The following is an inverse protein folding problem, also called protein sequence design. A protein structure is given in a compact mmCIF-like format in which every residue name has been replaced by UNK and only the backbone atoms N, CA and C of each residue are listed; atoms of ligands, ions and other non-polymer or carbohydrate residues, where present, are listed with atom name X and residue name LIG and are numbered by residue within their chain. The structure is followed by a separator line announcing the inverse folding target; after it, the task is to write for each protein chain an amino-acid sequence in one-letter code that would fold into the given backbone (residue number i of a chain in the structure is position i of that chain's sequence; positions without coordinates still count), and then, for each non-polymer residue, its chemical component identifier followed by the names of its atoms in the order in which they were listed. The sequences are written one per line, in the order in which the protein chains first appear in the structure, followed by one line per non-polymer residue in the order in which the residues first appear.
data_IF_945165428901
#
_entry.id   IF_945165428901
#
_cell.length_a   1.000
_cell.length_b   1.000
_cell.length_c   1.000
_cell.angle_alpha   90.00
_cell.angle_beta   90.00
_cell.angle_gamma   90.00
#
_symmetry.space_group_name_H-M   'P 1'
#
loop_
_entity.id
_entity.type
_entity.pdbx_description
1 polymer ?
#
# COMPACT_ATOMS: atom_id res chain seq x y z
N UNK A 1 -25.41 -16.42 25.24
CA UNK A 1 -23.84 -17.38 24.86
C UNK A 1 -24.09 -17.58 23.18
N UNK A 2 -25.27 -17.71 22.64
CA UNK A 2 -24.84 -17.53 21.00
C UNK A 2 -24.75 -16.63 20.52
N UNK A 3 -25.70 -15.51 21.08
CA UNK A 3 -25.44 -13.88 20.35
C UNK A 3 -24.29 -13.34 20.36
N UNK A 4 -23.54 -13.40 21.63
CA UNK A 4 -22.65 -13.07 21.95
C UNK A 4 -21.41 -13.37 20.60
N UNK A 5 -21.09 -14.48 20.77
CA UNK A 5 -20.27 -15.17 19.69
C UNK A 5 -20.59 -14.46 18.63
N UNK A 6 -21.64 -14.25 17.90
CA UNK A 6 -22.19 -14.01 16.27
C UNK A 6 -21.36 -12.49 16.33
N UNK A 7 -21.54 -11.57 17.14
CA UNK A 7 -21.24 -10.30 18.00
C UNK A 7 -19.75 -10.32 17.59
N UNK A 8 -19.05 -11.15 18.26
CA UNK A 8 -17.91 -11.28 18.16
C UNK A 8 -17.14 -11.37 16.48
N UNK A 9 -17.66 -12.45 16.20
CA UNK A 9 -16.89 -12.81 14.93
C UNK A 9 -17.61 -11.54 13.86
N UNK A 10 -18.62 -11.07 14.13
CA UNK A 10 -18.62 -9.43 12.99
C UNK A 10 -17.53 -8.68 13.12
N UNK A 11 -17.09 -8.36 14.33
CA UNK A 11 -16.21 -7.46 15.18
C UNK A 11 -14.65 -7.95 14.75
N UNK A 12 -14.52 -9.13 14.72
CA UNK A 12 -13.06 -9.74 14.22
C UNK A 12 -13.48 -8.88 13.04
N UNK A 13 -14.34 -10.31 12.30
CA UNK A 13 -14.08 -10.04 10.79
C UNK A 13 -13.85 -8.06 9.84
N UNK A 14 -14.60 -7.48 10.74
CA UNK A 14 -14.39 -5.83 10.34
C UNK A 14 -13.25 -5.27 11.03
N UNK A 15 -12.36 -5.83 12.01
CA UNK A 15 -11.32 -5.30 12.04
C UNK A 15 -10.32 -5.81 11.26
N UNK A 16 -10.23 -6.83 10.78
CA UNK A 16 -9.28 -7.54 9.64
C UNK A 16 -9.54 -6.85 8.11
N UNK A 17 -10.66 -6.37 7.96
CA UNK A 17 -10.99 -5.47 6.66
C UNK A 17 -10.35 -4.24 7.20
N UNK A 18 -10.71 -3.70 8.10
CA UNK A 18 -9.68 -2.38 8.24
C UNK A 18 -8.12 -2.29 7.87
N UNK A 19 -7.65 -3.71 8.56
CA UNK A 19 -6.29 -3.80 8.80
C UNK A 19 -5.78 -4.10 7.12
N UNK A 20 -6.23 -4.53 6.26
CA UNK A 20 -6.36 -4.85 5.19
C UNK A 20 -6.69 -4.04 4.03
N UNK A 21 -7.63 -2.83 4.52
CA UNK A 21 -7.91 -1.67 3.95
C UNK A 21 -6.61 -0.76 3.93
N UNK A 22 -5.75 -0.68 5.00
CA UNK A 22 -4.53 0.04 5.62
C UNK A 22 -3.51 -0.38 4.74
N UNK A 23 -3.47 -1.52 4.77
CA UNK A 23 -2.01 -2.45 3.78
C UNK A 23 -2.24 -2.14 2.71
N UNK A 24 -3.19 -2.06 1.81
CA UNK A 24 -3.68 -2.00 0.51
C UNK A 24 -3.40 -0.33 0.43
N UNK A 25 -3.83 0.42 1.20
CA UNK A 25 -3.83 2.23 0.89
C UNK A 25 -2.27 2.13 1.15
N UNK A 26 -1.77 1.45 1.76
CA UNK A 26 0.13 1.94 2.27
C UNK A 26 0.83 1.35 0.54
N UNK A 27 0.13 0.27 0.13
CA UNK A 27 0.86 -0.03 -1.54
C UNK A 27 0.50 1.18 -2.20
N UNK A 28 -0.38 2.19 -2.10
CA UNK A 28 -0.86 3.04 -3.65
C UNK A 28 -0.44 4.05 -3.20
N UNK A 29 -0.06 4.49 -2.01
CA UNK A 29 0.94 5.32 -1.46
C UNK A 29 2.45 5.28 -1.71
N UNK A 30 2.93 3.98 -1.34
CA UNK A 30 4.36 3.89 -1.62
C UNK A 30 4.24 3.17 -2.95
N UNK A 31 3.89 3.67 -4.16
CA UNK A 31 3.53 3.08 -5.22
C UNK A 31 3.80 4.81 -5.86
N UNK A 32 2.85 5.64 -5.42
CA UNK A 32 2.81 7.61 -6.01
C UNK A 32 4.47 7.50 -4.98
N UNK A 33 4.87 7.45 -4.16
CA UNK A 33 6.14 7.99 -3.63
C UNK A 33 7.25 7.55 -4.56
N UNK A 34 7.38 6.18 -4.71
CA UNK A 34 8.08 5.59 -5.51
C UNK A 34 8.30 6.22 -7.38
N UNK A 35 7.15 6.56 -7.32
CA UNK A 35 7.12 7.12 -8.58
C UNK A 35 7.20 8.64 -8.51
N UNK A 36 6.94 9.78 -7.66
CA UNK A 36 7.70 10.45 -7.48
C UNK A 36 9.17 10.73 -7.20
N UNK A 37 9.68 9.76 -6.44
CA UNK A 37 11.61 9.49 -6.18
C UNK A 37 12.04 9.14 -8.00
N UNK A 38 11.53 8.38 -8.83
CA UNK A 38 11.90 8.31 -10.19
C UNK A 38 11.68 10.28 -11.13
N UNK A 39 10.62 10.67 -10.51
CA UNK A 39 10.66 11.19 -11.27
C UNK A 39 11.55 12.76 -11.17
N UNK A 40 12.34 12.37 -10.20
CA UNK A 40 13.88 13.47 -9.61
C UNK A 40 15.01 12.90 -9.81
N UNK A 41 14.76 11.73 -10.65
CA UNK A 41 15.98 11.28 -10.99
C UNK A 41 16.42 11.77 -12.75
N UNK A 42 17.67 12.64 -13.18
CA UNK A 42 17.43 12.55 -14.19
C UNK A 42 17.41 11.94 -15.09
N UNK A 43 17.15 11.76 -16.61
CA UNK A 43 17.21 10.77 -17.32
C UNK A 43 18.35 10.78 -18.29
N UNK A 44 19.57 10.28 -18.08
CA UNK A 44 20.14 9.98 -18.58
C UNK A 44 20.84 10.39 -19.90
N UNK A 45 21.54 11.04 -20.42
CA UNK A 45 22.39 10.90 -22.01
C UNK A 45 21.22 11.37 -23.03
N UNK A 46 21.70 10.82 -24.44
CA UNK A 46 21.53 11.24 -25.62
C UNK A 46 20.34 10.19 -25.96
N UNK A 47 20.02 9.43 -25.48
CA UNK A 47 19.25 7.88 -25.21
C UNK A 47 17.97 8.15 -24.47
N UNK A 48 16.62 8.65 -25.30
CA UNK A 48 15.43 8.95 -23.93
C UNK A 48 15.00 7.76 -24.05
N UNK A 49 14.33 7.14 -22.53
CA UNK A 49 13.55 6.49 -22.25
C UNK A 49 12.13 6.16 -23.18
N UNK A 50 12.41 4.82 -23.24
CA UNK A 50 11.15 4.37 -24.37
C UNK A 50 10.39 4.14 -23.80
N UNK A 51 8.57 4.01 -24.79
CA UNK A 51 7.77 4.28 -23.79
C UNK A 51 7.88 2.15 -22.99
N UNK A 52 8.33 1.32 -23.94
CA UNK A 52 8.22 -0.02 -23.25
C UNK A 52 8.64 0.13 -21.94
N UNK A 53 9.95 0.81 -21.57
CA UNK A 53 10.43 0.92 -21.13
C UNK A 53 9.66 1.44 -19.56
N UNK A 54 9.37 2.75 -20.05
CA UNK A 54 8.33 3.83 -19.02
C UNK A 54 6.93 2.96 -18.25
N UNK A 55 6.52 1.92 -19.39
CA UNK A 55 5.64 0.94 -18.67
C UNK A 55 6.27 -0.01 -17.74
N UNK A 56 7.52 -0.90 -17.91
CA UNK A 56 7.73 -1.64 -17.68
C UNK A 56 8.13 -1.55 -16.26
N UNK A 57 8.96 -0.47 -16.24
CA UNK A 57 9.34 0.28 -14.85
C UNK A 57 7.92 0.86 -13.81
N UNK A 58 6.90 1.36 -14.39
CA UNK A 58 5.80 1.78 -13.91
C UNK A 58 4.77 0.44 -13.22
N UNK A 59 5.05 -0.80 -13.98
CA UNK A 59 4.15 -2.07 -13.37
C UNK A 59 5.12 -2.72 -12.08
N UNK A 60 6.85 -2.17 -12.97
CA UNK A 60 7.38 -2.75 -11.62
C UNK A 60 6.98 -2.27 -10.16
N UNK A 61 7.48 -0.72 -10.36
CA UNK A 61 7.18 0.03 -9.31
C UNK A 61 5.61 -0.10 -8.70
N UNK A 62 4.57 -0.63 -9.02
CA UNK A 62 3.46 -1.31 -8.24
C UNK A 62 3.28 -2.71 -7.62
N UNK A 63 4.49 -3.20 -8.20
CA UNK A 63 4.57 -4.76 -7.69
C UNK A 63 5.90 -4.43 -6.53
N UNK A 64 6.50 -3.43 -6.70
CA UNK A 64 7.85 -3.45 -5.50
C UNK A 64 6.78 -2.89 -4.60
N UNK A 65 6.03 -2.00 -4.41
CA UNK A 65 5.11 -1.46 -3.62
C UNK A 65 4.16 -2.28 -2.55
N UNK A 66 3.30 -3.04 -3.58
CA UNK A 66 2.55 -3.83 -2.91
C UNK A 66 3.38 -4.87 -2.23
N UNK A 67 4.51 -5.58 -2.78
CA UNK A 67 5.49 -6.11 -1.77
C UNK A 67 5.66 -5.63 -0.56
N UNK A 68 6.17 -4.33 -0.58
CA UNK A 68 6.56 -3.71 0.41
C UNK A 68 5.91 -3.45 1.05
N UNK A 69 4.45 -3.27 0.70
CA UNK A 69 3.14 -2.93 2.11
C UNK A 69 2.14 -4.54 2.75
N UNK A 70 3.04 -5.53 1.83
CA UNK A 70 2.02 -7.16 2.45
C UNK A 70 3.66 -7.48 3.42
N UNK A 71 5.03 -6.73 3.10
CA UNK A 71 6.18 -7.23 4.32
C UNK A 71 6.47 -6.27 5.56
N UNK A 72 5.38 -5.51 5.48
CA UNK A 72 5.52 -5.01 6.98
C UNK A 72 5.84 -4.10 7.26
N UNK A 73 5.32 -2.57 6.44
CA UNK A 73 5.41 -0.93 6.01
C UNK A 73 5.06 -0.76 7.78
N UNK A 74 5.86 -0.13 8.47
CA UNK A 74 5.12 0.64 9.57
C UNK A 74 3.96 1.30 9.26
N UNK A 75 4.24 2.27 7.76
CA UNK A 75 2.84 3.01 7.25
C UNK A 75 1.51 2.30 7.20
N UNK A 76 1.07 1.07 7.39
CA UNK A 76 0.18 0.66 7.39
C UNK A 76 -0.61 0.47 8.61
N UNK A 77 0.42 -0.04 9.43
CA UNK A 77 -0.11 -0.50 11.01
C UNK A 77 0.19 1.08 11.54
N UNK A 78 0.84 2.22 11.37
CA UNK A 78 0.36 3.58 11.64
C UNK A 78 -1.02 4.02 10.96
N UNK A 79 -1.16 3.88 10.18
CA UNK A 79 -2.63 3.99 9.91
C UNK A 79 -3.42 3.55 9.94
N UNK A 80 -3.59 1.87 10.67
CA UNK A 80 -4.34 1.29 11.39
C UNK A 80 -4.69 1.50 12.69
N UNK A 81 -3.53 2.12 13.12
CA UNK A 81 -3.18 2.22 14.86
C UNK A 81 -4.57 3.92 14.88
N UNK A 82 -3.87 5.03 14.20
CA UNK A 82 -4.52 6.08 14.24
C UNK A 82 -5.60 5.93 14.32
N UNK A 83 -6.50 5.32 12.71
CA UNK A 83 -7.66 5.25 12.67
C UNK A 83 -8.44 4.55 13.76
N UNK A 84 -7.74 3.93 14.31
CA UNK A 84 -8.46 3.01 15.33
C UNK A 84 -8.57 4.11 16.98
N UNK A 85 -7.70 4.63 16.96
CA UNK A 85 -7.50 5.95 18.13
C UNK A 85 -8.92 6.57 17.76
N UNK A 86 -8.99 7.32 16.77
CA UNK A 86 -9.77 8.58 16.48
C UNK A 86 -11.26 7.99 15.90
N UNK A 87 -11.18 7.02 16.13
CA UNK A 87 -12.82 5.82 16.16
C UNK A 87 -13.43 5.39 17.85
#
# INVERSE_FOLDING_TARGET
MHIDSISYELTTSTDEKLKKACEDFAAIFLYYLFKAMRRTVPKEGMLKESLGEGMYRDMWAYEVAKLASERGTELGRMLYSELKRNM
#
